data_IF_978168910300
#
_entry.id   IF_978168910300
#
_cell.length_a   1.000
_cell.length_b   1.000
_cell.length_c   1.000
_cell.angle_alpha   90.00
_cell.angle_beta   90.00
_cell.angle_gamma   90.00
#
_symmetry.space_group_name_H-M   'P 1'
#
loop_
_entity.id
_entity.type
_entity.pdbx_description
1 polymer ?
#
# COMPACT_ATOMS: atom_id res chain seq x y z
N UNK A 1 -16.34 -3.57 -21.82
CA UNK A 1 -14.69 -3.13 -22.52
C UNK A 1 -14.58 -3.08 -23.47
N UNK A 2 -13.85 -1.91 -23.95
CA UNK A 2 -13.12 -1.49 -25.51
C UNK A 2 -11.99 -2.11 -25.75
N UNK A 3 -12.23 -2.83 -26.89
CA UNK A 3 -11.61 -3.26 -27.78
C UNK A 3 -10.67 -2.64 -28.45
N UNK A 4 -9.22 -2.25 -28.67
CA UNK A 4 -8.37 -1.19 -28.93
C UNK A 4 -7.16 -2.14 -29.74
N UNK A 5 -7.01 -2.23 -31.01
CA UNK A 5 -5.79 -2.69 -31.86
C UNK A 5 -4.86 -1.99 -32.55
N UNK A 6 -3.56 -2.41 -32.20
CA UNK A 6 -2.51 -1.70 -32.76
C UNK A 6 -2.37 0.16 -32.08
N UNK A 7 -2.81 0.28 -31.25
CA UNK A 7 -2.49 1.59 -31.36
C UNK A 7 -1.21 2.44 -31.39
N UNK A 8 -1.11 3.65 -31.97
CA UNK A 8 0.30 4.47 -32.22
C UNK A 8 0.48 4.81 -30.62
N UNK A 9 2.04 4.57 -30.79
CA UNK A 9 2.42 5.01 -29.43
C UNK A 9 2.14 6.76 -28.98
N UNK A 10 1.76 7.74 -30.34
CA UNK A 10 1.37 8.65 -29.56
C UNK A 10 -0.10 9.05 -28.62
N UNK A 11 -0.43 7.82 -29.07
CA UNK A 11 -1.89 7.33 -28.12
C UNK A 11 -2.20 7.39 -26.96
N UNK A 12 -0.64 6.02 -26.76
CA UNK A 12 -0.62 5.48 -25.78
C UNK A 12 -1.06 6.28 -23.77
N UNK A 13 -0.58 7.80 -24.05
CA UNK A 13 -0.77 8.38 -22.59
C UNK A 13 -2.28 8.66 -22.79
N UNK A 14 -2.92 9.04 -23.85
CA UNK A 14 -5.00 8.46 -23.10
C UNK A 14 -5.10 7.43 -23.93
N UNK A 15 -4.59 6.13 -23.94
CA UNK A 15 -4.60 4.69 -23.77
C UNK A 15 -4.74 4.61 -21.98
N UNK A 16 -3.62 5.26 -21.71
CA UNK A 16 -3.51 4.61 -20.49
C UNK A 16 -3.82 5.28 -19.14
N UNK A 17 -4.62 6.52 -19.12
CA UNK A 17 -5.31 7.45 -18.61
C UNK A 17 -6.69 6.67 -17.65
N UNK A 18 -6.59 6.71 -16.62
CA UNK A 18 -7.84 6.03 -15.64
C UNK A 18 -8.96 7.26 -15.36
N UNK A 19 -9.98 6.94 -14.84
CA UNK A 19 -11.13 7.61 -14.47
C UNK A 19 -10.85 8.84 -13.42
N UNK A 20 -10.75 9.47 -13.39
CA UNK A 20 -10.79 10.70 -12.42
C UNK A 20 -12.23 11.58 -11.89
N UNK A 21 -11.97 11.34 -10.05
CA UNK A 21 -12.85 12.15 -10.08
C UNK A 21 -12.56 13.38 -9.22
N UNK A 22 -14.09 14.17 -9.37
CA UNK A 22 -13.63 15.84 -9.34
C UNK A 22 -13.95 15.50 -7.66
N UNK A 23 -12.58 16.17 -6.99
CA UNK A 23 -12.34 15.86 -5.45
C UNK A 23 -12.65 17.56 -5.15
N UNK A 24 -13.13 18.57 -5.85
CA UNK A 24 -13.47 19.49 -5.23
C UNK A 24 -13.98 19.54 -3.58
N UNK A 25 -15.63 19.19 -3.86
CA UNK A 25 -16.01 19.20 -2.76
C UNK A 25 -16.00 18.22 -1.18
N UNK A 26 -15.21 16.91 -1.72
CA UNK A 26 -14.90 16.62 -1.34
C UNK A 26 -14.23 16.99 -0.65
N UNK A 27 -13.11 17.70 -0.73
CA UNK A 27 -11.78 18.31 -0.09
C UNK A 27 -12.53 19.07 1.00
N UNK A 28 -13.33 19.58 0.99
CA UNK A 28 -14.11 20.85 1.80
C UNK A 28 -14.39 20.07 3.20
N UNK A 29 -15.52 18.78 2.84
CA UNK A 29 -16.01 17.81 3.36
C UNK A 29 -15.41 17.24 4.66
N UNK A 30 -13.73 16.74 3.98
CA UNK A 30 -12.55 16.19 4.83
C UNK A 30 -12.20 16.98 5.67
N UNK A 31 -11.72 18.31 5.21
CA UNK A 31 -11.17 19.11 6.12
C UNK A 31 -12.07 19.45 7.14
N UNK A 32 -13.17 19.54 7.19
CA UNK A 32 -14.24 19.94 7.66
C UNK A 32 -14.15 18.94 9.20
N UNK A 33 -14.66 17.53 8.74
CA UNK A 33 -14.39 16.36 9.52
C UNK A 33 -12.95 16.01 10.57
N UNK A 34 -11.92 16.31 9.57
CA UNK A 34 -10.35 16.84 10.14
C UNK A 34 -10.65 17.67 11.29
N UNK A 35 -10.79 18.87 11.09
CA UNK A 35 -10.81 20.02 11.73
C UNK A 35 -11.55 19.97 13.40
N UNK A 36 -12.84 18.95 13.01
CA UNK A 36 -13.70 19.02 14.34
C UNK A 36 -12.80 17.87 15.01
N UNK A 37 -12.33 16.86 14.41
CA UNK A 37 -11.99 15.72 15.43
C UNK A 37 -10.60 16.33 16.13
N UNK A 38 -10.02 16.90 15.33
CA UNK A 38 -8.75 17.87 15.94
C UNK A 38 -8.86 19.01 17.20
N UNK A 39 -10.64 19.40 17.53
CA UNK A 39 -10.74 20.50 18.02
C UNK A 39 -11.51 19.79 19.25
N UNK A 40 -12.33 18.63 18.84
CA UNK A 40 -13.26 17.86 19.84
C UNK A 40 -12.54 16.63 20.47
N UNK A 41 -11.97 16.28 20.10
CA UNK A 41 -11.45 14.79 20.41
C UNK A 41 -12.59 13.33 20.50
N UNK A 42 -12.80 13.01 20.92
CA UNK A 42 -13.66 11.40 20.72
C UNK A 42 -14.94 12.18 20.74
N UNK A 43 -15.42 13.28 21.14
CA UNK A 43 -16.64 13.57 21.02
C UNK A 43 -17.08 14.03 19.69
N UNK A 44 -16.49 14.24 19.25
CA UNK A 44 -16.43 14.55 17.55
C UNK A 44 -16.33 13.22 16.58
N UNK A 45 -15.35 12.48 17.36
CA UNK A 45 -15.68 10.60 16.59
C UNK A 45 -16.93 10.25 16.79
N UNK A 46 -17.12 10.07 18.09
CA UNK A 46 -18.99 9.55 18.41
C UNK A 46 -19.99 10.23 17.34
N UNK A 47 -19.69 11.65 17.33
CA UNK A 47 -20.66 11.61 16.51
C UNK A 47 -20.66 11.31 14.92
N UNK A 48 -19.47 11.75 14.43
CA UNK A 48 -19.40 10.90 13.54
C UNK A 48 -19.70 9.78 12.79
N UNK A 49 -19.30 8.55 13.66
CA UNK A 49 -19.97 6.94 13.71
C UNK A 49 -21.39 7.51 13.77
N UNK A 50 -21.72 7.80 14.58
CA UNK A 50 -23.30 7.87 14.39
C UNK A 50 -24.15 8.29 13.13
N UNK A 51 -23.08 9.30 12.67
CA UNK A 51 -24.22 9.57 11.51
C UNK A 51 -23.69 9.48 9.96
N UNK A 52 -22.41 8.55 10.28
CA UNK A 52 -21.88 7.88 8.44
C UNK A 52 -22.30 6.26 8.90
N UNK A 53 -21.79 5.60 9.92
CA UNK A 53 -21.77 4.22 10.11
C UNK A 53 -23.20 3.80 11.16
N UNK A 54 -23.77 4.97 11.58
CA UNK A 54 -25.43 4.60 12.36
C UNK A 54 -24.87 3.44 13.43
N UNK A 55 -23.83 3.69 13.74
CA UNK A 55 -23.42 2.98 15.18
C UNK A 55 -22.84 4.09 16.56
N UNK A 56 -24.09 3.66 17.41
CA UNK A 56 -24.09 4.43 19.04
C UNK A 56 -22.98 3.19 19.33
N UNK A 57 -21.82 4.25 19.91
CA UNK A 57 -20.54 3.68 20.91
C UNK A 57 -20.85 4.30 22.42
N UNK A 58 -20.97 3.47 23.59
CA UNK A 58 -20.19 4.10 24.10
C UNK A 58 -19.03 4.18 24.62
N UNK A 59 -17.78 3.30 23.83
CA UNK A 59 -16.27 2.72 23.76
C UNK A 59 -16.16 3.20 22.37
N UNK A 60 -14.73 3.92 22.18
CA UNK A 60 -14.60 3.75 20.89
C UNK A 60 -13.45 2.35 21.18
N UNK A 61 -12.73 1.79 22.04
CA UNK A 61 -12.23 0.43 22.05
C UNK A 61 -12.98 -0.72 21.96
N UNK A 62 -11.78 -1.41 21.18
CA UNK A 62 -12.56 -2.88 21.53
C UNK A 62 -11.93 -3.53 22.62
N UNK A 63 -12.75 -4.27 23.87
CA UNK A 63 -12.87 -4.80 25.12
C UNK A 63 -12.22 -6.07 24.76
N UNK A 64 -11.62 -6.55 26.09
CA UNK A 64 -10.59 -7.57 25.89
C UNK A 64 -12.32 -9.20 25.57
N UNK A 65 -13.34 -8.65 26.20
CA UNK A 65 -14.78 -9.77 25.96
C UNK A 65 -14.96 -9.79 24.49
N UNK A 66 -15.21 -8.34 23.89
CA UNK A 66 -15.58 -8.38 22.37
C UNK A 66 -14.36 -9.14 21.21
N UNK A 67 -13.09 -9.37 21.80
CA UNK A 67 -11.79 -10.06 21.50
C UNK A 67 -12.18 -11.56 21.85
N UNK A 68 -12.75 -11.94 23.09
CA UNK A 68 -12.84 -13.02 22.99
C UNK A 68 -14.31 -13.59 22.50
N UNK A 69 -15.39 -12.79 22.12
CA UNK A 69 -16.40 -13.26 21.81
C UNK A 69 -16.31 -13.39 20.22
N UNK A 70 -15.59 -12.64 19.61
CA UNK A 70 -14.78 -12.46 18.31
C UNK A 70 -13.69 -14.16 17.89
N UNK A 71 -13.29 -14.72 18.72
CA UNK A 71 -12.30 -16.27 18.29
C UNK A 71 -13.41 -17.06 18.26
N UNK A 72 -14.92 -16.90 19.47
CA UNK A 72 -15.77 -17.79 19.05
C UNK A 72 -16.36 -18.20 17.93
N UNK A 73 -16.77 -16.83 17.11
CA UNK A 73 -17.49 -16.58 16.32
C UNK A 73 -16.47 -17.61 14.45
N UNK A 74 -15.43 -16.77 14.76
CA UNK A 74 -14.83 -17.54 13.25
C UNK A 74 -14.52 -18.80 13.32
N UNK A 75 -15.01 -19.77 12.16
CA UNK A 75 -14.79 -20.81 11.91
C UNK A 75 -13.23 -21.59 11.94
N UNK A 76 -13.23 -22.36 12.51
CA UNK A 76 -12.00 -23.39 12.38
C UNK A 76 -11.42 -23.37 11.32
N UNK A 77 -11.89 -23.46 10.01
CA UNK A 77 -11.06 -23.24 8.56
C UNK A 77 -11.32 -22.06 8.22
N UNK A 78 -11.63 -21.21 8.85
CA UNK A 78 -11.03 -19.35 8.42
C UNK A 78 -9.95 -19.04 9.80
N UNK A 79 -9.57 -19.64 10.52
CA UNK A 79 -8.53 -19.56 11.80
C UNK A 79 -7.44 -20.37 10.91
N UNK A 80 -7.17 -21.27 10.78
CA UNK A 80 -6.33 -22.47 9.90
C UNK A 80 -6.02 -21.53 8.35
N UNK A 81 -6.76 -20.99 8.01
CA UNK A 81 -6.47 -20.19 6.26
C UNK A 81 -6.09 -18.65 6.94
N UNK A 82 -5.83 -17.40 8.00
CA UNK A 82 -5.54 -17.12 8.44
C UNK A 82 -3.87 -17.04 9.26
N UNK A 83 -4.00 -18.39 9.59
CA UNK A 83 -2.43 -18.65 10.07
C UNK A 83 -1.41 -19.04 9.32
N UNK A 84 -2.37 -19.44 7.97
CA UNK A 84 -1.45 -19.89 7.11
C UNK A 84 -1.12 -18.84 6.00
N UNK A 85 -1.67 -17.57 5.95
CA UNK A 85 -1.23 -16.59 5.66
C UNK A 85 -0.40 -15.87 6.11
N UNK A 86 -0.79 -15.69 7.06
CA UNK A 86 0.21 -14.82 8.54
C UNK A 86 1.16 -15.55 8.26
N UNK A 87 1.98 -17.28 8.44
CA UNK A 87 2.97 -17.39 8.39
C UNK A 87 3.98 -17.46 6.90
N UNK A 88 3.04 -17.50 5.64
CA UNK A 88 3.64 -17.04 4.74
C UNK A 88 4.02 -15.85 4.17
N UNK A 89 2.87 -14.89 5.05
CA UNK A 89 3.56 -12.91 5.05
C UNK A 89 4.96 -12.75 5.78
N UNK A 90 4.47 -13.36 6.98
CA UNK A 90 6.10 -13.52 8.19
C UNK A 90 6.74 -13.93 7.45
N UNK A 91 7.17 -15.21 6.84
CA UNK A 91 7.91 -15.70 6.24
C UNK A 91 8.62 -14.58 4.79
N UNK A 92 7.89 -14.10 3.92
CA UNK A 92 8.59 -13.29 2.89
C UNK A 92 8.90 -11.70 3.52
N UNK A 93 8.52 -11.46 4.51
CA UNK A 93 8.67 -10.03 5.29
C UNK A 93 10.11 -9.68 5.93
N UNK A 94 9.93 -11.06 6.68
CA UNK A 94 11.22 -11.27 7.59
C UNK A 94 12.54 -11.50 6.55
N UNK A 95 12.47 -11.65 4.98
CA UNK A 95 13.55 -11.66 4.38
C UNK A 95 14.03 -10.66 4.12
N UNK A 96 13.17 -9.42 3.95
CA UNK A 96 13.15 -8.41 3.53
C UNK A 96 14.31 -7.14 5.06
N UNK A 97 14.31 -8.04 6.14
CA UNK A 97 15.70 -7.51 6.88
C UNK A 97 17.22 -6.92 6.57
N UNK A 98 16.89 -5.38 6.69
CA UNK A 98 18.25 -4.64 6.43
C UNK A 98 19.07 -4.93 7.66
N UNK A 99 20.36 -5.07 7.25
CA UNK A 99 21.98 -5.66 7.21
C UNK A 99 22.67 -4.47 6.82
N UNK A 100 22.75 -3.43 7.47
CA UNK A 100 23.62 -2.11 7.12
C UNK A 100 24.68 -3.13 7.81
N UNK A 101 26.09 -2.60 6.21
CA UNK A 101 27.52 -2.42 6.17
C UNK A 101 28.01 -1.11 7.07
N UNK A 102 29.44 -1.55 7.79
CA UNK A 102 30.13 -0.53 7.96
C UNK A 102 31.12 0.16 6.87
N UNK A 103 31.22 1.08 6.06
CA UNK A 103 31.98 1.26 5.10
C UNK A 103 33.40 2.41 5.28
N UNK A 104 34.83 1.84 5.32
CA UNK A 104 35.29 3.01 5.96
C UNK A 104 35.28 3.59 4.42
N UNK A 105 35.22 4.82 3.96
CA UNK A 105 34.77 5.54 2.73
C UNK A 105 36.21 6.15 2.70
N UNK A 106 37.28 6.40 3.34
CA UNK A 106 38.40 6.92 3.29
C UNK A 106 39.15 6.26 4.50
N UNK A 107 40.91 6.56 5.22
CA UNK A 107 41.14 6.23 6.24
C UNK A 107 40.49 6.86 7.12
N UNK A 108 40.48 6.18 8.21
CA UNK A 108 39.95 6.96 9.70
C UNK A 108 38.51 7.55 9.24
N UNK A 109 37.67 7.05 8.06
CA UNK A 109 36.10 7.72 8.25
C UNK A 109 35.03 6.51 7.88
N UNK A 110 34.49 5.90 8.88
CA UNK A 110 33.49 4.79 8.90
C UNK A 110 32.13 5.16 9.09
N UNK A 111 31.36 5.37 7.80
CA UNK A 111 29.80 5.21 7.56
C UNK A 111 28.99 4.11 7.86
N UNK A 112 27.76 4.01 8.43
CA UNK A 112 27.28 3.16 7.99
C UNK A 112 25.38 3.52 8.43
N UNK A 113 24.74 2.82 7.92
CA UNK A 113 23.06 2.83 8.73
C UNK A 113 22.25 1.47 9.56
N UNK A 114 21.59 2.18 10.19
CA UNK A 114 20.57 1.41 11.05
C UNK A 114 19.46 1.52 10.77
N UNK A 115 18.76 0.42 10.82
CA UNK A 115 17.10 0.34 10.55
C UNK A 115 16.40 0.56 11.93
N UNK A 116 15.73 1.27 12.19
CA UNK A 116 14.88 1.92 13.69
C UNK A 116 13.70 2.07 12.95
N UNK A 117 12.48 0.87 13.70
CA UNK A 117 11.39 1.15 13.45
C UNK A 117 10.15 2.17 14.11
N UNK A 118 9.67 2.62 13.27
CA UNK A 118 8.20 3.88 13.62
C UNK A 118 8.18 3.34 14.98
N UNK A 119 8.32 3.97 15.88
CA UNK A 119 7.94 3.29 17.35
C UNK A 119 6.18 3.21 17.17
N UNK A 120 4.92 3.90 16.76
CA UNK A 120 3.78 4.00 16.41
C UNK A 120 3.16 4.19 15.27
N UNK A 121 2.40 3.11 14.96
CA UNK A 121 1.69 2.77 13.42
C UNK A 121 0.72 3.22 13.36
N UNK A 122 -0.19 3.66 12.58
CA UNK A 122 -2.04 4.12 12.67
C UNK A 122 -2.06 2.75 11.42
N UNK A 123 -2.90 1.85 11.46
CA UNK A 123 -3.53 0.90 10.38
C UNK A 123 -5.14 0.88 10.42
N UNK A 124 -5.25 1.79 8.68
CA UNK A 124 -6.67 1.89 8.72
C UNK A 124 -7.36 0.51 7.38
N UNK A 125 -8.66 0.21 8.30
CA UNK A 125 -8.82 -1.10 7.27
C UNK A 125 -10.46 -0.62 7.28
N UNK A 126 -10.73 -0.46 6.30
CA UNK A 126 -12.09 -0.21 5.64
C UNK A 126 -13.35 -1.24 5.87
N UNK A 127 -14.59 -0.69 6.68
CA UNK A 127 -15.22 -1.61 6.71
C UNK A 127 -16.30 -1.92 5.08
N UNK A 128 -17.15 -1.84 4.89
CA UNK A 128 -18.00 -1.26 4.09
C UNK A 128 -18.90 -2.91 3.50
N UNK A 129 -18.84 -2.69 1.93
CA UNK A 129 -19.44 -4.35 1.66
C UNK A 129 -18.43 -5.31 1.65
N UNK A 130 -17.68 -5.32 2.23
CA UNK A 130 -16.79 -6.33 2.69
C UNK A 130 -15.46 -6.26 3.66
N UNK A 131 -15.46 -6.99 5.10
CA UNK A 131 -14.59 -7.63 5.77
C UNK A 131 -13.23 -7.83 5.19
N UNK A 132 -12.32 -6.31 4.97
CA UNK A 132 -10.99 -6.21 4.95
C UNK A 132 -9.93 -6.95 5.90
N UNK A 133 -10.44 -8.61 6.29
CA UNK A 133 -9.11 -9.35 7.46
C UNK A 133 -8.21 -9.76 7.04
N UNK A 134 -7.96 -9.87 5.72
CA UNK A 134 -6.23 -9.69 4.98
C UNK A 134 -5.53 -8.54 4.98
N UNK A 135 -6.14 -7.53 5.03
CA UNK A 135 -5.27 -6.28 5.18
C UNK A 135 -4.80 -6.10 6.06
N UNK A 136 -5.33 -6.64 7.33
CA UNK A 136 -4.77 -6.60 8.61
C UNK A 136 -3.62 -7.26 8.79
N UNK A 137 -3.40 -8.72 8.20
CA UNK A 137 -2.21 -9.21 8.30
C UNK A 137 -1.50 -8.45 7.13
N UNK A 138 -1.92 -8.26 6.25
CA UNK A 138 -0.74 -7.62 5.44
C UNK A 138 -0.38 -6.27 5.90
N UNK A 139 -0.59 -5.31 6.92
CA UNK A 139 -0.29 -4.01 7.35
C UNK A 139 0.36 -4.57 8.54
N UNK A 140 -0.12 -5.14 9.91
CA UNK A 140 -0.03 -5.72 10.97
C UNK A 140 1.56 -6.49 11.05
N UNK A 141 1.26 -7.39 10.22
CA UNK A 141 2.66 -8.19 10.01
C UNK A 141 4.27 -8.11 9.88
N UNK A 142 4.28 -6.77 8.93
CA UNK A 142 5.43 -6.11 8.69
C UNK A 142 5.36 -5.66 9.84
N UNK A 143 4.67 -4.42 10.51
CA UNK A 143 4.56 -3.75 11.61
C UNK A 143 5.18 -4.16 12.48
N UNK A 144 4.70 -5.68 12.71
CA UNK A 144 5.15 -6.42 13.93
C UNK A 144 6.43 -6.70 14.21
N UNK A 145 7.24 -7.03 12.77
CA UNK A 145 8.33 -7.80 12.56
C UNK A 145 9.15 -6.18 12.38
N UNK A 146 9.20 -5.50 11.92
CA UNK A 146 9.36 -4.29 12.13
C UNK A 146 10.28 -3.61 13.59
N UNK A 147 9.55 -4.03 14.56
CA UNK A 147 9.42 -3.61 15.95
C UNK A 147 8.63 -2.61 16.24
N UNK A 148 7.87 -2.19 15.70
CA UNK A 148 6.69 -1.10 15.97
C UNK A 148 6.18 -1.77 17.81
N UNK A 149 6.50 -0.31 18.47
CA UNK A 149 6.14 -0.51 19.85
C UNK A 149 4.21 -0.61 19.67
N UNK A 150 4.02 0.26 19.28
CA UNK A 150 2.55 0.64 18.89
C UNK A 150 2.07 0.56 17.79
N UNK A 151 1.31 -0.13 17.47
CA UNK A 151 0.22 -0.41 16.52
C UNK A 151 -1.22 -0.64 16.28
N UNK A 152 -1.90 0.69 16.33
CA UNK A 152 -3.07 1.15 16.74
C UNK A 152 -3.93 0.48 15.05
N UNK A 153 -5.05 0.37 15.25
CA UNK A 153 -6.11 -0.48 14.53
C UNK A 153 -7.16 0.21 14.51
N UNK A 154 -7.56 1.25 13.44
CA UNK A 154 -9.21 1.93 13.32
C UNK A 154 -9.31 0.91 12.22
N UNK A 155 -11.22 0.84 12.40
CA UNK A 155 -12.13 0.04 11.69
C UNK A 155 -13.35 0.48 11.78
N UNK A 156 -14.48 0.73 11.01
CA UNK A 156 -16.28 0.92 10.93
C UNK A 156 -16.54 -0.67 11.91
N UNK A 157 -17.56 -0.30 12.98
CA UNK A 157 -18.08 -0.96 13.84
C UNK A 157 -19.10 -1.08 12.72
N UNK A 158 -19.82 -2.08 13.10
CA UNK A 158 -21.41 -2.09 12.03
C UNK A 158 -22.78 -1.33 13.15
N UNK A 159 -24.40 -1.46 12.67
CA UNK A 159 -25.14 -0.66 13.50
C UNK A 159 -25.18 -1.16 14.99
N UNK A 160 -24.52 -2.40 15.31
CA UNK A 160 -24.49 -2.77 16.78
C UNK A 160 -23.62 -2.27 17.25
N UNK A 161 -22.28 -1.67 17.01
CA UNK A 161 -21.41 -1.03 17.58
C UNK A 161 -19.98 -2.06 17.28
N UNK A 162 -20.67 -3.55 16.79
CA UNK A 162 -19.29 -4.69 16.59
C UNK A 162 -18.70 -4.41 15.52
N UNK A 163 -17.20 -4.48 15.97
CA UNK A 163 -16.38 -5.11 14.70
C UNK A 163 -16.57 -6.60 14.28
N UNK A 164 -16.42 -6.48 13.05
CA UNK A 164 -16.29 -8.45 12.17
C UNK A 164 -15.18 -9.17 12.59
N UNK A 165 -15.78 -10.09 13.65
CA UNK A 165 -14.95 -11.35 13.94
C UNK A 165 -13.61 -11.57 13.51
N UNK A 166 -13.54 -11.50 12.04
CA UNK A 166 -12.48 -12.17 11.10
C UNK A 166 -11.49 -10.86 11.95
N UNK A 167 -11.39 -9.78 11.55
CA UNK A 167 -11.02 -8.89 11.48
C UNK A 167 -10.29 -9.06 12.89
N UNK A 168 -11.32 -8.90 14.17
CA UNK A 168 -10.52 -8.87 15.23
C UNK A 168 -10.04 -10.25 15.48
N UNK A 169 -9.77 -11.63 14.47
CA UNK A 169 -8.91 -12.53 14.86
C UNK A 169 -7.67 -12.53 14.37
N UNK A 170 -7.79 -12.05 12.92
CA UNK A 170 -6.47 -11.28 12.04
C UNK A 170 -6.02 -10.46 13.09
N UNK A 171 -6.54 -9.18 13.59
CA UNK A 171 -5.44 -8.62 14.54
C UNK A 171 -4.89 -9.21 15.70
N UNK A 172 -5.29 -10.25 16.13
CA UNK A 172 -5.14 -10.84 17.30
C UNK A 172 -3.78 -11.87 16.71
N UNK A 173 -4.01 -12.53 15.80
CA UNK A 173 -2.90 -13.21 14.79
C UNK A 173 -2.02 -12.66 14.90
N UNK A 174 -2.30 -11.29 14.15
CA UNK A 174 -0.64 -10.50 13.42
C UNK A 174 0.15 -9.62 14.65
N UNK A 175 -0.79 -9.55 15.99
CA UNK A 175 -0.38 -9.08 17.10
C UNK A 175 -0.52 -7.48 17.23
N UNK A 176 -1.77 -7.18 16.87
CA UNK A 176 -1.81 -5.49 16.90
C UNK A 176 -2.00 -5.29 18.55
N UNK A 177 -1.54 -3.81 18.94
CA UNK A 177 -1.42 -3.44 20.29
C UNK A 177 -2.99 -2.53 20.50
N UNK A 178 -3.91 -2.19 19.99
CA UNK A 178 -4.83 -1.80 19.94
C UNK A 178 -5.96 -1.63 18.81
N UNK A 179 -7.42 -1.81 19.16
CA UNK A 179 -8.61 -1.59 17.96
C UNK A 179 -9.25 -0.73 18.65
N UNK A 180 -9.74 0.25 17.59
CA UNK A 180 -11.02 1.16 17.50
C UNK A 180 -11.96 1.24 16.72
N UNK A 181 -13.20 0.96 17.00
CA UNK A 181 -14.38 0.94 16.46
C UNK A 181 -14.52 2.34 15.64
N UNK A 182 -13.55 2.42 14.65
CA UNK A 182 -13.69 4.40 13.76
C UNK A 182 -13.80 4.02 12.47
N UNK A 183 -14.30 4.38 11.57
CA UNK A 183 -14.16 4.55 10.58
C UNK A 183 -13.75 5.83 9.83
N UNK A 184 -13.91 6.15 8.04
CA UNK A 184 -14.07 6.76 7.96
C UNK A 184 -12.49 7.97 8.21
N UNK A 185 -13.03 9.45 7.61
CA UNK A 185 -12.30 10.58 8.19
C UNK A 185 -11.71 10.65 9.26
N UNK A 186 -12.71 10.17 10.39
CA UNK A 186 -12.58 10.89 11.16
C UNK A 186 -11.65 9.53 12.32
N UNK A 187 -11.42 8.37 11.68
CA UNK A 187 -10.62 7.35 11.73
C UNK A 187 -8.78 8.27 11.94
N UNK A 188 -9.06 8.24 10.72
CA UNK A 188 -7.48 9.59 10.09
C UNK A 188 -7.24 10.48 10.53
N UNK A 189 -8.36 11.51 11.10
CA UNK A 189 -8.09 12.23 12.04
C UNK A 189 -7.46 12.06 13.38
N UNK A 190 -8.49 11.25 13.76
CA UNK A 190 -8.20 10.41 15.49
C UNK A 190 -6.62 10.00 15.43
N UNK A 191 -6.31 9.19 14.55
CA UNK A 191 -4.62 8.69 14.63
C UNK A 191 -3.77 9.48 13.84
N UNK A 192 -4.10 10.63 13.20
CA UNK A 192 -3.09 11.91 13.12
C UNK A 192 -2.87 12.96 14.37
N UNK A 193 -4.28 13.41 15.09
CA UNK A 193 -3.83 14.20 15.95
C UNK A 193 -3.90 13.65 17.65
N UNK A 194 -4.33 12.57 17.23
CA UNK A 194 -4.56 12.11 18.62
C UNK A 194 -5.89 12.54 19.40
N UNK A 195 -6.60 11.77 20.04
CA UNK A 195 -7.78 11.77 21.09
C UNK A 195 -7.58 11.28 22.28
N UNK A 196 -8.77 11.63 23.01
CA UNK A 196 -8.94 10.90 24.43
C UNK A 196 -8.58 9.60 24.86
N UNK A 197 -8.94 8.98 23.68
CA UNK A 197 -8.91 6.92 23.68
C UNK A 197 -7.71 6.58 22.78
N UNK A 198 -8.06 7.23 21.26
CA UNK A 198 -6.82 6.67 20.21
C UNK A 198 -5.51 7.54 20.56
N UNK A 199 -4.57 7.21 20.71
CA UNK A 199 -3.35 7.51 20.47
C UNK A 199 -2.88 7.98 19.48
N UNK A 200 -1.81 9.26 19.42
CA UNK A 200 -1.77 10.14 18.15
C UNK A 200 -0.33 9.30 17.43
N UNK A 201 -0.65 8.61 16.52
CA UNK A 201 0.71 7.71 15.77
C UNK A 201 1.60 8.72 14.45
N UNK A 202 2.61 8.21 14.23
CA UNK A 202 4.03 8.92 13.52
C UNK A 202 3.61 8.51 11.61
N UNK A 203 2.87 7.38 11.57
CA UNK A 203 2.49 6.68 10.16
C UNK A 203 1.57 6.54 10.42
N UNK A 204 0.24 6.70 8.97
CA UNK A 204 -0.65 6.08 8.81
C UNK A 204 -0.65 4.63 7.57
N UNK A 205 -0.98 3.85 7.88
CA UNK A 205 -1.36 3.18 6.54
C UNK A 205 -2.40 2.58 6.37
N UNK A 206 -3.01 1.80 5.31
CA UNK A 206 -3.87 1.41 4.45
C UNK A 206 -4.69 2.11 3.94
N UNK A 207 -5.44 1.07 2.80
CA UNK A 207 -6.60 1.18 1.85
C UNK A 207 -8.04 2.42 2.48
N UNK A 208 -8.50 2.70 1.77
CA UNK A 208 -9.50 3.18 1.81
C UNK A 208 -10.68 4.20 0.44
N UNK A 209 -11.63 3.89 0.73
CA UNK A 209 -11.93 5.12 -0.59
C UNK A 209 -11.90 6.40 -0.54
N UNK A 210 -12.23 7.01 -1.06
CA UNK A 210 -11.81 8.69 -1.61
C UNK A 210 -11.84 9.31 -0.61
N UNK A 211 -12.51 9.67 0.42
CA UNK A 211 -13.06 10.21 1.86
C UNK A 211 -11.64 9.88 2.59
N UNK A 212 -11.29 8.99 2.88
CA UNK A 212 -10.20 8.31 3.28
C UNK A 212 -8.60 9.10 2.67
N UNK A 213 -8.40 8.55 1.62
CA UNK A 213 -7.51 9.33 0.44
C UNK A 213 -7.43 10.27 0.86
N UNK A 214 -8.43 11.34 0.42
CA UNK A 214 -8.05 12.94 0.58
C UNK A 214 -8.10 13.01 2.09
N UNK A 215 -8.05 12.40 3.38
CA UNK A 215 -8.00 12.60 4.67
C UNK A 215 -6.62 12.59 4.99
N UNK A 216 -6.11 11.23 4.18
CA UNK A 216 -4.37 11.01 4.44
C UNK A 216 -3.51 12.04 3.69
N UNK A 217 -3.80 12.35 2.65
CA UNK A 217 -3.34 13.31 1.90
C UNK A 217 -3.00 14.82 2.65
N UNK A 218 -4.56 14.92 3.21
CA UNK A 218 -4.48 16.56 3.77
C UNK A 218 -3.87 16.51 5.06
N UNK A 219 -3.35 15.26 5.93
CA UNK A 219 -2.88 15.40 6.99
C UNK A 219 -1.28 14.98 7.12
N UNK A 220 -1.31 14.10 5.96
CA UNK A 220 0.38 13.96 5.48
C UNK A 220 1.18 15.13 5.18
N UNK A 221 0.68 16.25 4.95
CA UNK A 221 1.17 17.80 4.26
C UNK A 221 1.97 18.81 5.71
N UNK A 222 1.29 18.13 7.31
CA UNK A 222 1.86 18.86 8.17
C UNK A 222 1.96 17.56 9.80
N UNK A 223 0.91 17.03 9.59
CA UNK A 223 0.38 16.21 11.13
C UNK A 223 1.53 14.67 11.05
N UNK A 224 0.87 14.05 10.33
CA UNK A 224 1.57 12.94 10.41
C UNK A 224 2.48 12.39 8.86
N UNK A 225 3.21 11.17 8.69
CA UNK A 225 3.21 10.20 7.45
C UNK A 225 2.58 9.41 7.16
N UNK A 226 2.05 9.68 6.06
CA UNK A 226 1.57 7.81 5.28
C UNK A 226 2.35 7.52 4.32
N UNK A 227 1.77 5.52 3.98
CA UNK A 227 1.92 4.57 3.14
C UNK A 227 2.45 4.95 1.86
N UNK A 228 1.52 5.59 0.93
CA UNK A 228 1.46 5.99 -0.32
C UNK A 228 0.28 6.87 -0.59
N UNK A 229 0.35 7.29 -1.97
CA UNK A 229 -0.92 8.00 -2.63
C UNK A 229 -1.55 6.54 -3.12
N UNK A 230 -2.83 6.58 -3.09
CA UNK A 230 -3.75 5.69 -3.90
C UNK A 230 -4.56 6.12 -4.55
N UNK A 231 -5.05 5.48 -5.67
CA UNK A 231 -6.70 5.58 -6.12
C UNK A 231 -7.42 4.54 -6.34
N UNK A 232 -8.57 3.74 -7.24
CA UNK A 232 -8.93 3.01 -7.20
C UNK A 232 -7.58 1.78 -7.74
N UNK A 233 -8.39 0.35 -7.93
CA UNK A 233 -7.69 -1.04 -7.86
C UNK A 233 -7.60 -1.17 -9.07
N UNK A 234 -6.09 -1.71 -10.18
CA UNK A 234 -5.90 -1.86 -11.26
C UNK A 234 -5.45 -3.12 -11.46
N UNK A 235 -5.74 -4.14 -12.24
CA UNK A 235 -4.93 -4.94 -12.84
C UNK A 235 -4.49 -4.72 -14.36
N UNK A 236 -3.79 -5.43 -14.70
CA UNK A 236 -3.07 -5.86 -16.69
C UNK A 236 -2.71 -7.02 -16.12
N UNK A 237 -3.06 -7.52 -17.59
CA UNK A 237 -2.78 -8.97 -17.88
C UNK A 237 -2.33 -8.85 -19.06
N UNK A 238 -1.27 -9.40 -19.31
CA UNK A 238 -0.30 -9.54 -20.57
C UNK A 238 -0.52 -10.99 -20.64
N UNK A 239 -1.08 -11.61 -21.61
CA UNK A 239 -2.03 -12.80 -22.36
C UNK A 239 -1.08 -12.97 -23.94
N UNK A 240 -1.34 -14.45 -24.54
CA UNK A 240 -0.76 -14.34 -26.01
C UNK A 240 -1.86 -16.06 -26.07
N UNK A 241 -1.39 -16.89 -27.02
CA UNK A 241 -2.32 -17.95 -27.31
C UNK A 241 -1.91 -18.89 -26.43
N UNK A 242 -1.18 -18.97 -26.02
CA UNK A 242 -0.58 -19.86 -24.96
C UNK A 242 -1.01 -19.76 -23.65
N UNK A 243 -1.88 -19.10 -23.44
CA UNK A 243 -2.69 -18.26 -22.08
C UNK A 243 -3.95 -18.98 -22.01
N UNK A 244 -4.57 -19.54 -20.86
CA UNK A 244 -5.73 -19.95 -20.49
C UNK A 244 -6.70 -18.46 -20.17
N UNK A 245 -7.78 -18.39 -21.44
CA UNK A 245 -8.22 -17.07 -21.46
C UNK A 245 -9.69 -17.50 -20.32
N UNK A 246 -9.93 -18.82 -19.68
CA UNK A 246 -10.86 -18.92 -18.39
C UNK A 246 -10.29 -18.21 -17.11
N UNK A 247 -8.41 -18.65 -17.01
CA UNK A 247 -7.97 -17.58 -16.33
C UNK A 247 -8.19 -16.15 -15.70
N UNK A 248 -7.50 -15.83 -17.53
CA UNK A 248 -7.26 -14.63 -17.83
C UNK A 248 -8.34 -13.58 -17.44
N UNK A 249 -9.83 -14.38 -18.04
CA UNK A 249 -11.09 -13.96 -17.05
C UNK A 249 -11.13 -13.72 -16.20
N UNK A 250 -11.25 -14.81 -15.25
CA UNK A 250 -11.27 -14.19 -13.79
C UNK A 250 -10.41 -13.67 -13.21
N UNK A 251 -8.81 -13.33 -13.63
CA UNK A 251 -8.06 -12.53 -12.99
C UNK A 251 -8.59 -10.98 -13.17
N UNK A 252 -9.27 -10.43 -14.22
CA UNK A 252 -9.39 -9.33 -14.60
C UNK A 252 -11.23 -8.88 -14.00
N UNK A 253 -11.94 -10.36 -13.57
CA UNK A 253 -13.00 -10.60 -12.56
C UNK A 253 -12.63 -9.72 -11.19
N UNK A 254 -11.65 -10.40 -10.80
CA UNK A 254 -11.38 -10.41 -9.48
C UNK A 254 -10.51 -9.07 -8.68
N UNK A 255 -10.56 -7.94 -9.90
CA UNK A 255 -9.83 -6.72 -9.83
C UNK A 255 -11.34 -5.96 -10.30
N UNK A 256 -12.33 -6.04 -11.17
CA UNK A 256 -13.24 -5.16 -11.40
C UNK A 256 -14.48 -5.73 -10.14
N UNK A 257 -14.91 -6.50 -9.15
CA UNK A 257 -15.54 -6.37 -8.42
C UNK A 257 -14.87 -5.67 -6.97
N UNK A 258 -14.05 -4.73 -7.23
CA UNK A 258 -13.50 -3.93 -5.81
C UNK A 258 -14.21 -2.45 -6.48
N UNK A 259 -14.54 -2.45 -7.25
CA UNK A 259 -15.72 -1.19 -7.17
C UNK A 259 -15.76 -1.04 -8.87
N UNK A 260 -16.27 0.10 -8.71
CA UNK A 260 -17.21 0.91 -9.88
C UNK A 260 -15.82 1.71 -10.75
N UNK A 261 -14.84 1.98 -10.16
CA UNK A 261 -13.52 2.91 -10.45
C UNK A 261 -12.75 2.37 -10.67
N UNK A 262 -12.66 0.95 -10.49
CA UNK A 262 -11.41 0.20 -10.63
C UNK A 262 -11.09 -0.07 -12.50
N UNK A 263 -10.41 -0.22 -12.60
CA UNK A 263 -9.75 -0.60 -14.27
C UNK A 263 -9.11 -1.68 -14.35
N UNK A 264 -9.44 -2.89 -15.44
CA UNK A 264 -8.59 -3.59 -15.71
C UNK A 264 -8.35 -3.42 -17.28
N UNK A 265 -7.05 -4.32 -17.07
CA UNK A 265 -5.74 -3.91 -18.70
C UNK A 265 -6.08 -5.29 -19.10
N UNK A 266 -6.54 -5.69 -20.21
CA UNK A 266 -5.83 -6.94 -21.00
C UNK A 266 -4.94 -6.35 -22.09
N UNK A 267 -3.47 -6.70 -21.91
CA UNK A 267 -2.68 -6.42 -23.63
C UNK A 267 -2.12 -7.70 -23.87
N UNK A 268 -2.57 -8.20 -25.07
CA UNK A 268 -2.17 -9.43 -26.20
C UNK A 268 -1.50 -9.11 -27.45
N UNK A 269 -0.78 -10.45 -27.81
CA UNK A 269 -0.29 -10.21 -28.95
C UNK A 269 -1.24 -11.18 -29.76
N UNK A 270 -2.48 -11.69 -29.52
CA UNK A 270 -3.49 -12.95 -30.40
C UNK A 270 -5.00 -12.20 -30.10
N UNK A 271 -5.27 -11.88 -31.30
CA UNK A 271 -6.86 -11.67 -31.41
C UNK A 271 -7.66 -12.76 -31.02
N UNK A 272 -7.46 -14.09 -31.07
CA UNK A 272 -8.08 -14.56 -30.88
C UNK A 272 -8.12 -15.38 -29.39
N UNK A 273 -7.19 -14.42 -28.64
CA UNK A 273 -7.45 -14.65 -26.77
C UNK A 273 -7.76 -13.64 -26.61
N UNK A 274 -8.16 -12.60 -27.61
CA UNK A 274 -8.68 -11.31 -26.75
C UNK A 274 -10.31 -11.91 -26.93
N UNK A 275 -10.74 -12.47 -27.68
CA UNK A 275 -12.14 -12.44 -28.37
C UNK A 275 -12.83 -14.01 -27.16
N UNK A 276 -12.00 -14.64 -27.11
CA UNK A 276 -11.82 -15.73 -25.44
C UNK A 276 -12.38 -14.92 -24.79
N UNK A 277 -10.93 -14.51 -24.06
CA UNK A 277 -11.43 -13.84 -23.28
C UNK A 277 -12.62 -12.53 -22.59
N UNK A 278 -13.01 -12.56 -23.72
CA UNK A 278 -14.52 -11.42 -23.58
C UNK A 278 -15.47 -12.37 -23.56
N UNK A 279 -15.72 -13.39 -24.33
CA UNK A 279 -16.74 -14.13 -24.28
C UNK A 279 -16.73 -14.96 -22.88
N UNK A 280 -15.60 -15.49 -21.60
CA UNK A 280 -15.28 -16.01 -20.98
C UNK A 280 -16.09 -15.37 -20.05
N UNK A 281 -15.07 -13.78 -20.18
CA UNK A 281 -15.87 -12.33 -19.03
C UNK A 281 -17.11 -12.25 -18.88
N UNK A 282 -18.17 -12.20 -20.19
CA UNK A 282 -19.03 -11.99 -20.15
C UNK A 282 -20.29 -13.38 -19.83
N UNK A 283 -19.61 -14.67 -19.50
CA UNK A 283 -20.11 -16.05 -18.67
C UNK A 283 -19.79 -15.82 -17.36
N UNK A 284 -18.93 -15.03 -16.74
CA UNK A 284 -18.44 -15.64 -15.79
C UNK A 284 -18.88 -14.59 -14.97
N UNK A 285 -19.11 -13.02 -15.86
CA UNK A 285 -19.26 -12.10 -14.89
C UNK A 285 -21.04 -12.44 -14.39
N UNK A 286 -22.05 -12.79 -15.27
CA UNK A 286 -23.14 -13.63 -14.73
C UNK A 286 -23.61 -14.27 -13.71
N UNK A 287 -21.92 -15.12 -13.40
CA UNK A 287 -22.59 -15.54 -11.90
C UNK A 287 -21.68 -15.09 -10.69
N UNK A 288 -21.21 -13.82 -10.93
CA UNK A 288 -20.84 -12.97 -9.81
C UNK A 288 -21.63 -12.27 -8.70
N UNK A 289 -21.99 -12.41 -7.70
CA UNK A 289 -22.74 -12.03 -6.62
C UNK A 289 -22.54 -10.20 -6.70
N UNK A 290 -21.82 -9.62 -7.34
CA UNK A 290 -21.54 -8.50 -7.38
C UNK A 290 -21.45 -8.16 -8.67
N UNK A 291 -21.92 -8.88 -9.99
CA UNK A 291 -21.67 -8.65 -11.00
C UNK A 291 -22.12 -7.41 -11.86
N UNK A 292 -23.43 -6.01 -10.80
CA UNK A 292 -23.81 -4.70 -11.31
C UNK A 292 -22.11 -3.84 -11.27
N UNK A 293 -21.92 -4.22 -9.95
CA UNK A 293 -20.29 -3.50 -9.83
C UNK A 293 -19.70 -3.59 -10.78
N UNK A 294 -19.18 -4.95 -11.08
CA UNK A 294 -18.25 -5.66 -11.92
C UNK A 294 -18.19 -4.76 -13.03
N UNK A 295 -19.16 -4.73 -13.57
CA UNK A 295 -19.75 -4.30 -14.87
C UNK A 295 -19.73 -3.13 -15.34
N UNK A 296 -19.79 -2.40 -14.62
CA UNK A 296 -19.77 -0.43 -14.35
C UNK A 296 -17.69 -0.46 -14.08
N UNK A 297 -17.21 -1.17 -13.26
CA UNK A 297 -15.84 -0.99 -13.72
C UNK A 297 -15.18 -1.32 -14.68
N UNK A 298 -15.49 -2.81 -15.60
CA UNK A 298 -15.68 -3.07 -17.33
C UNK A 298 -15.91 -1.63 -17.90
N UNK A 299 -16.84 -1.11 -17.88
CA UNK A 299 -17.04 -0.11 -18.72
C UNK A 299 -15.87 0.90 -19.41
N UNK A 300 -14.99 0.93 -18.10
CA UNK A 300 -13.93 1.66 -18.00
C UNK A 300 -12.29 0.80 -18.50
N UNK A 301 -12.42 -0.38 -18.83
CA UNK A 301 -11.77 -1.04 -18.86
C UNK A 301 -11.19 -1.42 -20.53
N UNK A 302 -9.96 -2.06 -20.84
CA UNK A 302 -9.45 -1.75 -22.34
C UNK A 302 -8.75 -3.28 -22.38
N UNK A 303 -8.96 -3.84 -23.74
CA UNK A 303 -8.69 -5.00 -23.86
C UNK A 303 -7.60 -4.54 -25.70
N UNK A 304 -6.32 -4.25 -25.29
CA UNK A 304 -5.43 -4.20 -26.07
C UNK A 304 -4.59 -4.72 -27.47
N UNK A 305 -5.00 -5.00 -28.57
CA UNK A 305 -4.17 -5.96 -29.33
C UNK A 305 -2.61 -4.83 -29.78
N UNK A 306 -1.67 -5.22 -29.43
CA UNK A 306 -0.38 -5.45 -29.88
C UNK A 306 0.32 -5.70 -30.50
N UNK A 307 1.31 -5.41 -31.10
CA UNK A 307 2.22 -6.80 -32.40
C UNK A 307 2.92 -7.40 -31.90
N UNK A 308 3.84 -7.33 -30.58
CA UNK A 308 4.53 -8.47 -29.96
C UNK A 308 4.79 -7.92 -28.57
N UNK A 309 5.65 -8.87 -28.00
CA UNK A 309 6.13 -8.69 -26.05
C UNK A 309 7.05 -7.78 -26.27
N UNK A 310 7.25 -6.88 -26.94
CA UNK A 310 8.42 -5.71 -26.52
C UNK A 310 7.32 -4.87 -26.48
N UNK A 311 6.48 -4.37 -27.33
CA UNK A 311 5.58 -3.38 -27.04
C UNK A 311 4.31 -3.91 -26.50
N UNK A 312 4.18 -5.20 -26.15
CA UNK A 312 3.15 -5.28 -24.90
C UNK A 312 3.45 -4.93 -23.04
N UNK A 313 5.31 -5.28 -23.12
CA UNK A 313 6.16 -4.70 -22.02
C UNK A 313 5.77 -2.98 -21.81
N UNK A 314 6.25 -2.65 -22.99
CA UNK A 314 6.42 -0.87 -23.16
C UNK A 314 5.01 -0.72 -22.91
N UNK A 315 3.84 -0.60 -23.13
CA UNK A 315 2.41 -0.47 -22.86
C UNK A 315 2.42 -0.79 -21.16
N UNK A 316 2.85 -1.74 -20.90
CA UNK A 316 2.86 -2.23 -19.66
C UNK A 316 3.10 -1.27 -18.88
N UNK A 317 4.48 -0.99 -19.08
CA UNK A 317 5.56 -0.10 -18.25
C UNK A 317 5.23 1.21 -18.19
N UNK A 318 4.13 1.57 -19.36
CA UNK A 318 3.75 3.51 -19.02
C UNK A 318 2.53 3.42 -18.46
N UNK A 319 1.47 2.23 -18.23
CA UNK A 319 0.55 2.08 -17.73
C UNK A 319 0.75 2.09 -16.26
N UNK A 320 1.86 1.39 -16.00
CA UNK A 320 2.42 0.94 -14.41
C UNK A 320 1.07 0.74 -13.83
N UNK A 321 0.88 -0.65 -13.63
CA UNK A 321 -0.27 -1.31 -12.72
C UNK A 321 0.30 -1.58 -11.59
N UNK A 322 -1.24 -1.33 -11.20
CA UNK A 322 -1.12 -2.30 -9.07
C UNK A 322 -0.33 -3.54 -9.38
N UNK A 323 -1.45 -4.48 -10.11
CA UNK A 323 -1.21 -5.82 -10.34
C UNK A 323 -0.75 -6.04 -11.37
N UNK A 324 0.23 -6.57 -12.01
CA UNK A 324 0.83 -7.23 -13.33
C UNK A 324 0.69 -8.54 -13.54
N UNK A 325 0.15 -9.13 -14.25
CA UNK A 325 0.04 -10.52 -14.62
C UNK A 325 1.06 -11.22 -16.37
N UNK A 326 1.27 -11.76 -15.99
CA UNK A 326 2.00 -12.09 -17.45
C UNK A 326 1.70 -13.66 -17.04
N UNK A 327 0.49 -13.93 -18.31
CA UNK A 327 0.00 -15.47 -18.13
C UNK A 327 0.74 -16.01 -19.39
N UNK A 328 2.00 -15.05 -20.59
CA UNK A 328 2.44 -15.89 -21.34
C UNK A 328 3.57 -17.23 -21.04
N UNK A 329 3.94 -18.04 -21.94
CA UNK A 329 4.98 -18.95 -21.56
C UNK A 329 6.25 -18.72 -21.20
N UNK A 330 6.62 -17.73 -21.78
CA UNK A 330 7.99 -17.07 -21.83
C UNK A 330 7.83 -15.76 -20.46
N UNK A 331 6.68 -16.10 -19.76
CA UNK A 331 6.94 -15.03 -18.47
C UNK A 331 8.24 -14.73 -17.98
N UNK A 332 9.10 -15.47 -17.75
CA UNK A 332 10.50 -15.43 -16.81
C UNK A 332 11.30 -14.13 -17.91
N UNK A 333 11.30 -14.61 -19.05
CA UNK A 333 12.55 -13.47 -20.00
C UNK A 333 11.69 -11.85 -20.11
N UNK A 334 10.10 -11.97 -19.81
CA UNK A 334 9.23 -10.80 -19.85
C UNK A 334 9.48 -9.95 -18.83
N UNK A 335 9.17 -11.24 -17.55
CA UNK A 335 10.07 -10.37 -16.07
C UNK A 335 11.11 -9.56 -16.21
N UNK A 336 12.15 -9.76 -16.93
CA UNK A 336 13.11 -9.13 -16.36
C UNK A 336 13.39 -7.79 -17.34
N UNK A 337 12.08 -7.52 -18.29
CA UNK A 337 11.76 -6.05 -18.70
C UNK A 337 10.75 -5.28 -17.99
N UNK A 338 10.48 -5.66 -16.81
CA UNK A 338 9.41 -5.13 -16.01
C UNK A 338 10.06 -4.13 -15.50
N UNK A 339 9.63 -2.99 -15.56
CA UNK A 339 10.25 -1.68 -14.39
C UNK A 339 9.29 -0.90 -13.40
N UNK A 340 8.02 -1.03 -14.12
CA UNK A 340 7.03 -0.03 -13.70
C UNK A 340 5.98 -1.55 -13.40
N UNK A 341 5.65 -1.66 -11.79
CA UNK A 341 4.11 -2.53 -11.62
C UNK A 341 4.50 -2.27 -10.13
N UNK A 342 3.43 -2.47 -9.19
CA UNK A 342 3.37 -2.74 -7.81
C UNK A 342 3.77 -4.11 -7.14
N UNK A 343 2.91 -5.38 -8.21
CA UNK A 343 3.74 -6.44 -7.75
C UNK A 343 3.13 -7.45 -9.05
N UNK A 344 4.20 -8.04 -9.55
CA UNK A 344 4.21 -9.39 -10.27
C UNK A 344 3.89 -10.41 -10.10
N UNK A 345 3.11 -11.37 -11.18
CA UNK A 345 2.54 -12.19 -10.70
C UNK A 345 2.71 -13.27 -12.65
N UNK A 346 3.93 -14.07 -11.97
CA UNK A 346 4.35 -14.72 -13.73
C UNK A 346 3.66 -15.90 -13.71
N UNK A 347 3.30 -16.90 -14.92
CA UNK A 347 2.43 -17.74 -15.17
C UNK A 347 0.87 -17.70 -15.04
N UNK A 348 0.58 -19.18 -15.37
CA UNK A 348 -0.51 -19.05 -15.66
C UNK A 348 -1.54 -19.29 -14.28
N UNK A 349 -0.76 -19.93 -13.35
CA UNK A 349 -0.93 -20.52 -12.06
C UNK A 349 -0.79 -18.82 -10.63
N UNK A 350 -0.14 -18.37 -11.18
CA UNK A 350 -0.06 -16.79 -10.38
C UNK A 350 -0.86 -15.66 -10.68
N UNK A 351 -2.50 -16.11 -9.96
CA UNK A 351 -3.48 -14.98 -9.76
C UNK A 351 -2.93 -13.80 -8.91
N UNK A 352 -3.65 -12.68 -9.21
CA UNK A 352 -4.26 -11.49 -7.92
C UNK A 352 -4.13 -11.86 -6.69
N UNK A 353 -5.14 -12.97 -6.74
CA UNK A 353 -6.12 -13.47 -5.16
C UNK A 353 -5.14 -14.18 -4.49
N UNK A 354 -3.78 -14.68 -5.21
CA UNK A 354 -2.91 -15.51 -4.23
C UNK A 354 -2.31 -14.55 -3.45
N UNK A 355 -1.71 -13.52 -4.24
CA UNK A 355 -0.99 -12.67 -3.83
C UNK A 355 -1.83 -11.64 -2.55
N UNK A 356 -3.01 -11.59 -2.49
CA UNK A 356 -3.87 -10.99 -2.00
C UNK A 356 -4.16 -11.80 -0.45
N UNK A 357 -4.15 -12.91 -1.04
CA UNK A 357 -4.41 -13.41 0.79
C UNK A 357 -3.29 -14.29 1.10
N UNK A 358 -2.75 -14.90 0.69
CA UNK A 358 -1.86 -15.88 0.61
C UNK A 358 0.18 -16.65 0.70
N UNK A 359 -0.02 -16.01 -0.46
CA UNK A 359 1.42 -16.19 -1.17
C UNK A 359 2.27 -15.70 -0.30
N UNK A 360 2.04 -14.19 0.73
CA UNK A 360 3.24 -13.96 1.21
C UNK A 360 3.56 -12.21 1.22
N UNK A 361 3.18 -11.97 -0.41
CA UNK A 361 3.47 -10.65 -0.85
C UNK A 361 2.59 -9.66 -0.18
N UNK A 362 2.38 -8.93 -0.33
CA UNK A 362 1.81 -7.59 0.26
C UNK A 362 0.96 -6.83 -0.82
N UNK A 363 -0.23 -6.84 -0.68
CA UNK A 363 -1.30 -6.32 -1.57
C UNK A 363 -2.08 -4.77 -1.63
N UNK A 364 -1.31 -4.32 -0.38
CA UNK A 364 -1.23 -2.57 0.18
C UNK A 364 -0.57 -1.82 -1.01
N UNK A 365 -0.40 -1.99 -2.18
CA UNK A 365 0.18 -1.66 -3.65
C UNK A 365 -0.05 -0.20 -4.14
N UNK A 366 0.83 0.45 -5.04
CA UNK A 366 0.47 2.12 -5.20
C UNK A 366 -0.20 1.41 -6.62
N UNK A 367 -1.55 2.20 -6.59
CA UNK A 367 -2.07 2.50 -8.19
C UNK A 367 -2.02 3.73 -8.84
N UNK A 368 -2.73 3.96 -9.86
CA UNK A 368 -2.98 5.36 -10.37
C UNK A 368 -2.00 5.87 -10.93
N UNK A 369 -1.01 4.65 -11.46
CA UNK A 369 0.30 4.85 -12.18
C UNK A 369 1.33 5.56 -10.98
N UNK A 370 1.10 5.39 -9.27
CA UNK A 370 2.25 5.69 -8.73
C UNK A 370 2.87 4.21 -8.43
N UNK A 371 3.32 3.31 -9.27
CA UNK A 371 4.00 2.19 -8.83
C UNK A 371 5.36 3.03 -10.19
N UNK A 372 5.00 4.06 -10.96
CA UNK A 372 6.24 4.93 -11.09
C UNK A 372 7.22 5.40 -10.01
N UNK A 373 7.30 5.32 -9.15
CA UNK A 373 7.74 5.98 -7.75
C UNK A 373 8.33 5.60 -6.87
N UNK A 374 6.85 4.78 -6.14
CA UNK A 374 5.93 4.17 -4.89
C UNK A 374 6.24 2.84 -4.93
N UNK A 375 6.53 2.29 -3.80
CA UNK A 375 6.42 1.03 -3.86
C UNK A 375 5.70 0.38 -2.98
N UNK A 376 5.09 -0.91 -3.30
CA UNK A 376 4.26 -1.46 -2.47
C UNK A 376 4.70 -1.30 -0.89
N UNK A 377 3.51 -1.71 0.10
CA UNK A 377 4.12 -1.90 1.43
C UNK A 377 5.04 -3.08 2.31
N UNK A 378 5.93 -2.59 2.54
CA UNK A 378 6.97 -3.77 2.87
C UNK A 378 7.64 -3.16 4.15
N UNK A 379 8.84 -4.15 4.78
CA UNK A 379 9.59 -3.94 6.05
C UNK A 379 10.16 -2.62 6.18
N UNK A 380 10.21 -2.08 5.02
CA UNK A 380 11.23 -0.90 5.06
C UNK A 380 10.14 0.60 5.17
N UNK A 381 8.69 0.19 4.56
CA UNK A 381 7.83 1.28 5.17
C UNK A 381 7.42 1.55 6.29
N UNK A 382 7.94 0.57 7.58
CA UNK A 382 7.82 0.70 8.89
C UNK A 382 8.85 1.10 9.45
N UNK A 383 10.03 1.22 8.64
CA UNK A 383 11.41 1.58 9.17
C UNK A 383 11.85 3.07 8.73
N UNK A 384 12.84 3.41 9.85
CA UNK A 384 13.63 4.70 9.13
C UNK A 384 15.22 3.69 9.08
N UNK A 385 16.03 4.58 8.26
CA UNK A 385 17.25 4.31 8.00
C UNK A 385 18.44 5.29 8.17
N UNK A 386 18.99 5.48 9.64
CA UNK A 386 19.64 6.48 10.39
C UNK A 386 20.70 6.05 9.80
N UNK A 387 21.57 7.47 9.12
CA UNK A 387 22.86 7.28 8.94
C UNK A 387 23.70 7.64 10.66
N UNK A 388 24.98 6.91 10.56
CA UNK A 388 25.80 7.55 11.18
C UNK A 388 27.66 7.59 10.98
N UNK A 389 28.21 8.39 10.98
CA UNK A 389 29.38 8.61 10.84
C UNK A 389 30.57 8.70 12.36
N UNK A 390 31.48 8.11 12.13
CA UNK A 390 32.95 7.82 13.01
C UNK A 390 34.13 8.54 12.25
N UNK A 391 34.45 9.46 12.84
CA UNK A 391 36.09 9.97 12.26
C UNK A 391 36.77 9.87 13.51
N UNK A 392 37.98 9.43 13.14
CA UNK A 392 39.18 8.84 13.89
C UNK A 392 40.12 10.56 13.97
N UNK A 393 41.35 10.76 14.23
CA UNK A 393 42.26 11.50 13.92
C UNK A 393 42.68 11.40 12.68
N UNK A 394 43.08 10.32 12.20
CA UNK A 394 43.38 10.05 10.56
C UNK A 394 42.36 10.61 9.69
N UNK A 395 41.21 10.29 9.85
CA UNK A 395 39.65 10.77 9.02
C UNK A 395 39.70 12.67 9.36
N UNK A 396 39.83 13.09 10.08
CA UNK A 396 40.01 14.35 10.29
C UNK A 396 41.50 15.13 9.24
N UNK A 397 42.59 14.35 9.54
CA UNK A 397 43.51 14.22 8.54
C UNK A 397 43.48 13.73 7.09
N UNK A 398 42.47 13.34 6.75
CA UNK A 398 41.96 12.68 5.44
C UNK A 398 41.03 13.94 4.61
N UNK A 399 39.89 14.02 5.21
CA UNK A 399 38.84 14.98 4.78
C UNK A 399 38.98 16.12 5.14
N UNK A 400 39.31 17.11 6.52
CA UNK A 400 39.44 18.13 6.99
C UNK A 400 39.51 19.40 6.49
N UNK A 401 40.79 19.41 5.25
CA UNK A 401 41.06 20.58 4.18
C UNK A 401 39.54 20.13 3.23
N UNK A 402 39.30 19.18 2.78
CA UNK A 402 38.14 19.61 1.50
C UNK A 402 37.15 19.95 2.44
N UNK A 403 36.60 19.90 3.61
CA UNK A 403 35.72 20.34 4.30
C UNK A 403 35.72 21.67 4.18
N UNK A 404 36.57 22.10 4.85
CA UNK A 404 36.94 23.11 5.06
C UNK A 404 36.82 24.39 3.71
N UNK A 405 37.41 23.70 2.82
CA UNK A 405 37.66 24.01 1.76
C UNK A 405 35.93 24.59 0.62
N UNK A 406 35.26 23.12 1.01
CA UNK A 406 33.62 23.37 0.52
C UNK A 406 32.87 24.16 1.05
N UNK A 407 33.34 24.28 2.34
CA UNK A 407 32.10 24.87 3.12
C UNK A 407 33.00 26.93 2.97
N UNK A 408 33.68 26.91 2.85
CA UNK A 408 34.46 28.62 2.80
C UNK A 408 33.51 28.56 0.82
N UNK A 409 33.57 27.85 -0.21
CA UNK A 409 32.93 28.48 -1.42
C UNK A 409 31.85 28.50 -1.29
N UNK A 410 31.27 27.77 -0.35
CA UNK A 410 29.42 27.67 -0.08
C UNK A 410 29.32 29.05 0.65
N UNK A 411 30.40 29.78 1.59
CA UNK A 411 30.42 30.69 2.09
C UNK A 411 29.61 30.38 3.72
N UNK A 412 29.96 29.38 3.89
CA UNK A 412 29.19 28.70 5.23
C UNK A 412 30.48 28.73 6.32
N UNK A 413 30.62 29.78 6.69
CA UNK A 413 32.01 30.16 7.56
C UNK A 413 31.86 29.23 9.20
N UNK A 414 30.80 28.94 9.65
CA UNK A 414 30.76 28.67 10.45
C UNK A 414 30.81 26.92 10.34
N UNK A 415 30.15 26.17 9.29
CA UNK A 415 30.92 25.03 8.49
C UNK A 415 32.21 24.80 8.78
N UNK A 416 32.86 25.45 7.81
CA UNK A 416 34.58 25.53 7.59
C UNK A 416 35.10 25.78 9.16
N UNK A 417 34.72 27.21 9.91
CA UNK A 417 35.09 26.46 11.25
C UNK A 417 34.98 25.34 12.14
N UNK A 418 34.00 24.74 12.21
CA UNK A 418 33.49 23.22 12.79
C UNK A 418 34.46 22.32 12.52
N UNK A 419 35.09 22.53 11.53
CA UNK A 419 36.12 21.24 10.54
C UNK A 419 37.65 22.10 11.38
N UNK A 420 37.96 23.58 10.91
CA UNK A 420 39.12 24.24 11.09
C UNK A 420 39.39 23.53 12.64
N UNK A 421 38.93 23.88 13.53
CA UNK A 421 39.12 24.11 14.79
C UNK A 421 39.39 22.41 15.01
N UNK A 422 39.24 21.42 14.24
CA UNK A 422 39.33 19.60 14.74
C UNK A 422 40.41 19.47 14.28
N UNK A 423 41.40 20.23 13.05
CA UNK A 423 42.23 20.04 11.90
C UNK A 423 43.60 20.10 12.65
N UNK A 424 42.97 21.77 13.45
CA UNK A 424 43.93 22.24 14.43
C UNK A 424 44.37 21.64 15.46
N UNK A 425 43.65 21.30 15.90
CA UNK A 425 44.03 19.96 17.29
C UNK A 425 44.84 18.72 16.95
N UNK A 426 43.91 18.18 15.83
CA UNK A 426 44.83 16.80 15.42
C UNK A 426 46.32 17.17 14.70
N UNK A 427 46.48 18.26 14.62
CA UNK A 427 47.98 18.93 13.80
C UNK A 427 48.73 19.06 15.10
N UNK A 428 48.32 19.50 16.37
CA UNK A 428 49.09 19.54 17.33
C UNK A 428 49.95 18.08 17.79
#
# INVERSE_FOLDING_TARGET
MKVICYPAKEEWDELVKRPRLDVSELNATVEGVLNDVKNHGDSAVIRYEEKFDHAHLDSLSVSDAEMEEAESLVSLELKHALELAHHNISSFHQSQQFHGEKVETVSGVTCWQKSVAIEKVGLYIPGGTAPLFSTVLMLATPAKIAGCKEIVLCTPPNREGKVNPAILMAAKIAGVSKIFKIGGVQAIGAMAYGTESVPKVYKIFGPGNQYVMAAKQHVSLHDVAIDMPAGPSEVCVIADETSNPVFVAADLLSQAEHGVDSQVFLISTSEEMIEKVKEEVEKQLEQLPRKEMAAKSLDNSKLVLVKDYDEAIELSNTYAPEHLIIATRNYDELAEKVVNAGSVFLGQYACESAGDYASGTNHTLPTHGYALAYNGVNLDSYNRKITFQHLTDEGIRSIGNAVVVMAENEQLEAHANAMRVRVNEVGK
#
